data_IF_182881104534
#
_entry.id   IF_182881104534
#
_cell.length_a   1.000
_cell.length_b   1.000
_cell.length_c   1.000
_cell.angle_alpha   90.00
_cell.angle_beta   90.00
_cell.angle_gamma   90.00
#
_symmetry.space_group_name_H-M   'P 1'
#
loop_
_entity.id
_entity.type
_entity.pdbx_description
1 polymer ?
#
# COMPACT_ATOMS: atom_id res chain seq x y z
N UNK A 1 11.50 -24.90 47.34
CA UNK A 1 10.65 -24.55 48.51
C UNK A 1 10.21 -23.29 47.77
N UNK A 2 8.46 -23.60 47.04
CA UNK A 2 7.44 -23.65 47.69
C UNK A 2 7.35 -22.47 48.82
N UNK A 3 6.62 -21.37 48.47
CA UNK A 3 6.07 -20.38 49.39
C UNK A 3 4.51 -20.04 49.14
N UNK A 4 3.66 -21.22 49.46
CA UNK A 4 2.19 -20.83 49.55
C UNK A 4 2.17 -19.57 50.29
N UNK A 5 0.93 -18.79 50.01
CA UNK A 5 -0.14 -18.23 51.13
C UNK A 5 -1.62 -17.62 50.30
N UNK A 6 -2.06 -17.83 51.49
CA UNK A 6 -3.46 -18.40 51.05
C UNK A 6 -4.70 -17.16 51.10
N UNK A 7 -5.31 -17.15 50.02
CA UNK A 7 -7.02 -16.14 50.78
C UNK A 7 -7.15 -15.38 50.84
N UNK A 8 -8.03 -13.87 49.84
CA UNK A 8 -8.94 -13.27 50.09
C UNK A 8 -9.71 -13.14 49.16
N UNK A 9 -11.43 -13.91 49.39
CA UNK A 9 -12.16 -13.07 48.43
C UNK A 9 -12.86 -11.81 49.17
N UNK A 10 -13.35 -10.86 48.05
CA UNK A 10 -14.09 -9.78 48.66
C UNK A 10 -14.79 -9.58 47.31
N UNK A 11 -15.83 -9.31 47.22
CA UNK A 11 -16.82 -9.00 46.42
C UNK A 11 -17.01 -7.23 45.73
N UNK A 12 -17.37 -7.27 44.85
CA UNK A 12 -17.67 -5.76 44.93
C UNK A 12 -18.44 -6.15 43.18
N UNK A 13 -19.68 -6.21 43.42
CA UNK A 13 -20.68 -6.16 42.16
C UNK A 13 -20.99 -4.27 42.08
N UNK A 14 -20.50 -3.62 40.86
CA UNK A 14 -21.05 -2.31 40.36
C UNK A 14 -21.24 -2.37 39.56
N UNK A 15 -22.67 -2.43 39.68
CA UNK A 15 -23.67 -2.03 38.17
C UNK A 15 -23.37 -0.63 37.93
N UNK A 16 -22.81 0.37 37.09
CA UNK A 16 -23.27 1.87 36.51
C UNK A 16 -23.70 1.55 35.03
N UNK A 17 -24.89 1.08 34.85
CA UNK A 17 -25.54 1.57 33.81
C UNK A 17 -25.45 3.03 33.53
N UNK A 18 -24.06 3.68 32.38
CA UNK A 18 -24.41 5.05 32.02
C UNK A 18 -24.44 4.43 30.24
N UNK A 19 -26.48 4.77 29.84
CA UNK A 19 -26.47 5.40 29.01
C UNK A 19 -26.37 6.47 28.37
N UNK A 20 -25.25 6.89 27.73
CA UNK A 20 -25.14 7.42 26.82
C UNK A 20 -25.14 7.31 24.97
N UNK A 21 -26.32 7.31 24.73
CA UNK A 21 -26.42 7.07 22.87
C UNK A 21 -25.61 7.98 22.07
N UNK A 22 -25.15 8.04 21.23
CA UNK A 22 -25.12 8.58 19.86
C UNK A 22 -24.73 7.66 18.95
N UNK A 23 -25.65 7.09 18.20
CA UNK A 23 -25.42 6.55 17.03
C UNK A 23 -25.23 7.01 15.95
N UNK A 24 -23.58 7.16 15.73
CA UNK A 24 -22.93 7.89 13.84
C UNK A 24 -22.20 7.25 13.75
N UNK A 25 -22.55 5.96 12.59
CA UNK A 25 -22.46 5.68 11.77
C UNK A 25 -20.79 5.47 10.98
N UNK A 26 -20.32 4.02 11.23
CA UNK A 26 -18.75 3.81 10.04
C UNK A 26 -18.35 2.46 11.24
N UNK A 27 -18.76 1.43 11.12
CA UNK A 27 -18.45 -0.36 11.36
C UNK A 27 -17.11 0.45 9.91
N UNK A 28 -15.80 0.55 10.42
CA UNK A 28 -14.69 0.26 10.03
C UNK A 28 -14.42 -0.65 10.53
N UNK A 29 -14.44 -2.02 9.92
CA UNK A 29 -14.33 -3.29 10.02
C UNK A 29 -13.01 -3.39 10.72
N UNK A 30 -12.54 -4.70 11.67
CA UNK A 30 -11.85 -5.06 12.02
C UNK A 30 -10.90 -5.29 10.71
N UNK A 31 -9.73 -4.36 10.72
CA UNK A 31 -8.70 -4.65 9.69
C UNK A 31 -8.23 -5.87 10.36
N UNK A 32 -7.79 -6.83 9.66
CA UNK A 32 -7.06 -8.05 10.25
C UNK A 32 -5.83 -7.90 10.14
N UNK A 33 -5.04 -8.80 11.62
CA UNK A 33 -4.13 -8.22 11.59
C UNK A 33 -2.70 -8.11 10.40
N UNK A 34 -2.47 -7.64 9.97
CA UNK A 34 -1.94 -7.12 8.95
C UNK A 34 -0.50 -7.80 8.56
N UNK A 35 0.05 -9.12 8.49
CA UNK A 35 1.66 -9.41 8.37
C UNK A 35 2.05 -8.73 7.82
N UNK A 36 2.99 -8.22 8.26
CA UNK A 36 3.65 -7.28 7.31
C UNK A 36 4.49 -8.42 6.36
N UNK A 37 4.24 -8.34 5.09
CA UNK A 37 4.68 -9.32 4.11
C UNK A 37 6.08 -8.73 3.32
N UNK A 38 6.29 -7.56 3.75
CA UNK A 38 7.49 -7.29 3.05
C UNK A 38 7.15 -5.86 1.86
N UNK A 39 7.63 -6.15 0.94
CA UNK A 39 7.37 -5.23 -0.28
C UNK A 39 5.72 -5.97 -1.23
N UNK A 40 5.26 -7.01 -0.78
CA UNK A 40 3.89 -7.10 -1.16
C UNK A 40 2.74 -6.52 -0.30
N UNK A 41 1.67 -6.26 -1.70
CA UNK A 41 0.23 -5.22 -1.06
C UNK A 41 0.28 -4.14 -1.36
N UNK A 42 -0.62 -3.35 -1.33
CA UNK A 42 -1.00 -2.21 -2.41
C UNK A 42 -0.38 -0.87 -1.19
N UNK A 43 0.34 -0.12 -2.43
CA UNK A 43 1.11 1.02 -2.27
C UNK A 43 0.34 2.06 -2.78
N UNK A 44 -0.36 3.43 -2.48
CA UNK A 44 -1.16 4.77 -2.73
C UNK A 44 0.42 5.70 -2.61
N UNK A 45 0.41 6.33 -4.08
CA UNK A 45 1.68 7.58 -3.64
C UNK A 45 0.96 8.35 -3.08
N UNK A 46 1.76 9.33 -2.28
CA UNK A 46 1.68 10.13 -1.03
C UNK A 46 2.23 11.66 -1.64
N UNK A 47 3.94 10.64 -1.96
CA UNK A 47 4.31 12.12 -2.39
C UNK A 47 5.55 11.83 -3.54
N UNK A 48 5.78 12.88 -4.23
CA UNK A 48 7.08 13.06 -5.27
C UNK A 48 8.02 13.95 -5.37
N UNK A 49 9.15 13.60 -5.49
CA UNK A 49 10.20 14.52 -5.58
C UNK A 49 10.09 15.33 -4.15
N UNK A 50 9.86 15.08 -3.18
CA UNK A 50 9.72 15.89 -1.50
C UNK A 50 8.38 16.95 -1.64
N UNK A 51 7.62 16.43 -2.62
CA UNK A 51 6.39 17.24 -2.51
C UNK A 51 5.16 16.10 -2.26
N UNK A 52 3.92 16.56 -1.76
CA UNK A 52 3.07 15.81 -1.26
C UNK A 52 2.31 16.27 -2.92
N UNK A 53 1.47 14.96 -3.45
CA UNK A 53 0.80 14.96 -4.77
C UNK A 53 -1.09 14.45 -4.43
N UNK A 54 -1.66 15.39 -5.50
CA UNK A 54 -2.82 14.78 -5.18
C UNK A 54 -3.25 13.48 -6.52
N UNK A 55 -2.51 13.27 -6.86
CA UNK A 55 -2.33 12.30 -7.88
C UNK A 55 -2.97 10.73 -7.17
N UNK A 56 -3.93 10.21 -8.17
CA UNK A 56 -4.34 8.64 -7.31
C UNK A 56 -4.07 7.72 -7.86
N UNK A 57 -3.15 7.26 -7.68
CA UNK A 57 -1.85 6.42 -8.09
C UNK A 57 -1.35 5.08 -7.32
N UNK A 58 -1.88 4.23 -7.47
CA UNK A 58 -1.55 3.13 -7.05
C UNK A 58 -1.04 1.76 -7.49
N UNK A 59 0.17 1.27 -6.79
CA UNK A 59 0.83 -0.29 -7.20
C UNK A 59 -0.02 -1.38 -6.17
N UNK A 60 -0.41 -2.74 -6.89
CA UNK A 60 -0.39 -3.79 -5.82
C UNK A 60 0.78 -4.45 -6.67
N UNK A 61 1.60 -5.10 -6.04
CA UNK A 61 2.74 -6.05 -5.72
C UNK A 61 2.50 -6.95 -5.27
N UNK A 62 2.35 -8.09 -6.08
CA UNK A 62 1.89 -9.60 -5.47
C UNK A 62 2.47 -10.65 -5.14
N UNK A 63 2.35 -11.67 -4.45
CA UNK A 63 3.28 -12.58 -4.44
C UNK A 63 3.88 -13.48 -5.13
N UNK A 64 3.41 -13.67 -6.66
CA UNK A 64 3.46 -14.25 -7.62
C UNK A 64 4.34 -13.91 -8.71
N UNK A 65 4.92 -12.60 -8.27
CA UNK A 65 5.88 -11.36 -9.34
C UNK A 65 5.08 -10.50 -10.32
N UNK A 66 3.41 -10.74 -10.29
CA UNK A 66 2.80 -9.51 -11.11
C UNK A 66 2.67 -8.65 -10.23
N UNK A 67 2.37 -7.28 -11.46
CA UNK A 67 1.66 -6.14 -10.66
C UNK A 67 0.87 -5.87 -11.18
N UNK A 68 0.07 -4.48 -10.53
CA UNK A 68 -1.18 -3.93 -11.20
C UNK A 68 -1.18 -2.56 -10.72
N UNK A 69 -0.90 -1.95 -11.64
CA UNK A 69 -0.87 -0.21 -11.03
C UNK A 69 -2.59 0.53 -12.06
N UNK A 70 -3.03 1.02 -10.67
CA UNK A 70 -4.04 2.04 -11.36
C UNK A 70 -3.68 3.53 -11.13
N UNK A 71 -3.47 4.48 -12.16
CA UNK A 71 -3.78 5.43 -12.10
C UNK A 71 -5.26 6.28 -12.92
N UNK A 72 -5.66 7.26 -11.91
CA UNK A 72 -6.33 8.43 -12.15
C UNK A 72 -5.68 9.31 -13.27
N UNK A 73 -6.69 9.43 -14.38
CA UNK A 73 -6.37 10.51 -15.24
C UNK A 73 -7.47 10.95 -15.39
N UNK A 74 -7.09 12.42 -15.52
CA UNK A 74 -8.29 13.94 -14.54
C UNK A 74 -9.56 13.25 -14.91
N UNK A 75 -10.01 13.18 -16.33
CA UNK A 75 -11.58 13.07 -16.62
C UNK A 75 -11.99 11.77 -16.78
N UNK A 76 -11.16 11.35 -17.45
CA UNK A 76 -11.17 9.40 -18.33
C UNK A 76 -11.14 8.80 -17.32
N UNK A 77 -11.29 8.55 -15.84
CA UNK A 77 -11.37 7.58 -15.29
C UNK A 77 -9.85 6.85 -14.79
N UNK A 78 -9.80 5.74 -14.78
CA UNK A 78 -8.50 4.94 -14.24
C UNK A 78 -7.78 4.47 -15.35
N UNK A 79 -6.42 4.52 -16.06
CA UNK A 79 -5.91 3.62 -16.30
C UNK A 79 -5.32 2.87 -15.79
N UNK A 80 -5.39 1.17 -16.08
CA UNK A 80 -4.95 0.25 -15.49
C UNK A 80 -3.90 -0.41 -16.78
N UNK A 81 -2.72 -0.37 -15.46
CA UNK A 81 -0.99 -1.50 -16.08
C UNK A 81 -1.21 -2.20 -15.25
N UNK A 82 -0.97 -3.74 -16.30
CA UNK A 82 -0.39 -4.53 -15.64
C UNK A 82 0.93 -4.93 -16.14
N UNK A 83 1.47 -6.29 -15.55
CA UNK A 83 3.17 -7.01 -15.79
C UNK A 83 3.51 -7.68 -14.40
N UNK A 84 4.54 -7.67 -15.14
CA UNK A 84 5.74 -8.48 -14.15
C UNK A 84 6.26 -7.98 -13.67
N UNK A 85 7.00 -8.02 -12.43
CA UNK A 85 8.35 -6.60 -11.49
C UNK A 85 9.25 -8.06 -10.86
N UNK A 86 10.53 -7.49 -10.71
CA UNK A 86 11.42 -8.36 -10.00
C UNK A 86 11.95 -7.59 -9.21
N UNK A 87 12.15 -8.19 -7.77
CA UNK A 87 12.59 -7.47 -6.49
C UNK A 87 14.20 -8.48 -6.12
N UNK A 88 15.17 -7.59 -6.10
CA UNK A 88 16.00 -8.25 -5.61
C UNK A 88 16.48 -7.64 -4.48
N UNK A 89 16.97 -8.49 -3.35
CA UNK A 89 16.72 -7.92 -1.87
C UNK A 89 18.05 -7.94 -1.75
N UNK A 90 18.94 -8.20 -2.01
CA UNK A 90 20.55 -7.98 -1.89
C UNK A 90 20.93 -6.71 -2.26
N UNK A 91 20.27 -5.60 -3.24
CA UNK A 91 20.78 -4.91 -4.15
C UNK A 91 19.44 -3.86 -3.79
N UNK A 92 18.14 -4.36 -3.40
CA UNK A 92 17.15 -3.13 -3.30
C UNK A 92 16.47 -2.91 -4.30
N UNK A 93 16.78 -3.57 -5.47
CA UNK A 93 16.73 -3.05 -6.71
C UNK A 93 15.13 -3.69 -7.24
N UNK A 94 14.34 -2.99 -8.00
CA UNK A 94 13.15 -3.03 -8.42
C UNK A 94 13.13 -2.66 -10.08
N UNK A 95 12.55 -3.76 -10.90
CA UNK A 95 12.57 -3.46 -11.91
C UNK A 95 11.13 -4.46 -12.70
N UNK A 96 10.77 -4.04 -14.06
CA UNK A 96 9.16 -4.53 -13.84
C UNK A 96 9.26 -4.53 -15.27
N UNK A 97 8.38 -4.91 -16.16
CA UNK A 97 8.04 -5.05 -17.93
C UNK A 97 5.98 -5.36 -17.68
N UNK A 98 5.85 -4.25 -18.26
CA UNK A 98 4.59 -4.84 -18.63
C UNK A 98 3.81 -5.56 -19.43
N UNK A 99 2.38 -5.44 -19.66
CA UNK A 99 1.81 -7.17 -19.95
C UNK A 99 2.09 -7.26 -21.53
N UNK A 100 2.11 -6.21 -22.50
CA UNK A 100 2.83 -5.59 -23.53
C UNK A 100 4.29 -6.07 -23.84
N UNK A 101 5.04 -6.50 -22.95
CA UNK A 101 6.58 -6.58 -23.11
C UNK A 101 7.48 -5.64 -22.86
N UNK A 102 7.14 -4.45 -22.55
CA UNK A 102 7.49 -3.26 -22.75
C UNK A 102 8.36 -3.51 -21.43
N UNK A 103 9.28 -2.73 -20.55
CA UNK A 103 9.72 -3.24 -19.60
C UNK A 103 9.71 -1.24 -19.34
N UNK A 104 9.81 -1.26 -17.63
CA UNK A 104 9.21 0.02 -17.31
C UNK A 104 10.54 0.94 -17.46
N UNK A 105 10.55 2.47 -17.30
CA UNK A 105 11.28 3.55 -18.16
C UNK A 105 12.39 3.36 -17.35
N UNK A 106 12.61 2.47 -15.85
CA UNK A 106 13.97 2.57 -15.13
C UNK A 106 13.45 1.51 -14.50
N UNK A 107 15.23 1.06 -13.81
CA UNK A 107 15.08 0.37 -12.24
C UNK A 107 14.73 1.41 -11.47
N UNK A 108 14.55 0.65 -9.86
CA UNK A 108 14.17 1.90 -8.91
C UNK A 108 14.83 1.21 -7.96
N UNK A 109 15.90 2.08 -6.85
CA UNK A 109 16.02 1.54 -5.41
C UNK A 109 15.12 1.49 -4.39
N UNK A 110 15.01 0.63 -4.16
CA UNK A 110 14.36 0.89 -2.35
C UNK A 110 14.70 1.61 -1.55
N UNK A 111 14.54 2.79 -1.24
CA UNK A 111 15.51 3.40 0.05
C UNK A 111 14.63 3.05 1.38
N UNK A 112 13.30 2.78 1.47
CA UNK A 112 12.61 2.43 2.48
C UNK A 112 11.35 1.88 2.37
N UNK A 113 11.52 0.67 3.56
CA UNK A 113 10.34 -0.37 3.03
C UNK A 113 10.35 -1.27 4.59
N UNK A 114 8.97 -1.06 5.08
CA UNK A 114 8.33 -0.97 6.40
C UNK A 114 6.53 -1.12 6.19
N UNK A 115 5.93 -1.83 7.01
CA UNK A 115 4.69 -2.40 7.37
C UNK A 115 3.71 -1.17 6.61
N UNK A 116 3.82 0.18 6.48
CA UNK A 116 3.15 1.53 5.94
C UNK A 116 3.88 2.29 5.10
N UNK A 117 5.70 2.49 4.79
CA UNK A 117 5.92 3.07 3.66
C UNK A 117 6.72 2.41 3.19
N UNK A 118 6.58 2.74 1.57
CA UNK A 118 7.47 2.45 0.05
C UNK A 118 8.09 3.77 -0.39
N UNK A 119 9.61 3.68 -0.04
CA UNK A 119 9.91 4.72 -0.67
C UNK A 119 10.56 4.47 -1.70
N UNK A 120 11.10 4.86 -2.97
CA UNK A 120 11.65 4.19 -4.05
C UNK A 120 12.22 5.77 -5.00
N UNK A 121 14.15 5.22 -5.39
CA UNK A 121 14.35 5.93 -6.04
C UNK A 121 14.55 5.65 -7.33
N UNK A 122 14.51 6.55 -8.73
CA UNK A 122 14.69 6.13 -10.11
C UNK A 122 15.91 5.76 -10.37
N UNK A 123 16.66 4.89 -10.98
CA UNK A 123 18.07 4.64 -11.35
C UNK A 123 18.18 5.70 -12.78
N UNK A 124 18.33 7.09 -12.54
CA UNK A 124 17.82 7.97 -13.34
C UNK A 124 18.67 9.10 -12.86
N UNK A 125 19.03 9.97 -14.25
CA UNK A 125 19.70 11.42 -13.69
C UNK A 125 19.16 12.42 -14.30
N UNK A 126 17.91 13.30 -13.69
CA UNK A 126 17.77 13.41 -11.92
C UNK A 126 17.50 12.22 -11.64
N UNK A 127 16.72 11.52 -10.11
CA UNK A 127 16.90 11.33 -9.34
C UNK A 127 15.30 11.43 -9.39
N UNK A 128 14.58 10.46 -9.80
CA UNK A 128 13.17 10.83 -8.61
C UNK A 128 13.02 10.13 -8.02
N UNK A 129 12.01 10.67 -6.87
CA UNK A 129 11.86 10.22 -5.81
C UNK A 129 10.16 10.10 -5.65
N UNK A 130 9.49 8.80 -5.04
CA UNK A 130 8.33 8.41 -5.10
C UNK A 130 8.30 8.04 -3.73
N UNK A 131 7.22 7.74 -2.90
CA UNK A 131 6.74 7.95 -1.45
C UNK A 131 5.34 7.40 -1.77
N UNK A 132 5.21 6.22 -1.17
CA UNK A 132 3.70 6.00 -1.15
C UNK A 132 3.50 4.98 0.39
N UNK A 133 2.06 5.27 0.57
CA UNK A 133 1.65 4.43 1.64
C UNK A 133 0.76 3.46 1.26
N UNK A 134 0.99 1.88 2.66
CA UNK A 134 -0.27 1.40 2.17
C UNK A 134 -0.97 1.63 2.62
N UNK A 135 -2.06 1.04 1.37
CA UNK A 135 -3.10 1.28 0.90
C UNK A 135 -4.38 -0.03 0.95
N UNK A 136 -5.67 0.30 0.30
CA UNK A 136 -6.30 -0.72 -0.61
C UNK A 136 -6.53 -0.43 -1.60
N UNK A 137 -6.40 -1.32 -2.67
CA UNK A 137 -6.51 -1.33 -4.21
C UNK A 137 -8.05 -0.61 -4.23
N UNK A 138 -7.51 0.43 -5.19
CA UNK A 138 -9.10 0.96 -5.11
C UNK A 138 -10.49 0.32 -5.77
N UNK A 139 -11.89 0.57 -5.03
CA UNK A 139 -13.28 -0.54 -5.62
C UNK A 139 -13.81 -0.06 -7.16
N UNK A 140 -12.43 0.48 -7.84
CA UNK A 140 -12.96 0.77 -9.03
C UNK A 140 -13.10 -0.20 -9.96
N UNK A 141 -14.65 -1.30 -9.84
CA UNK A 141 -14.30 -2.32 -10.44
C UNK A 141 -15.61 -1.39 -11.44
N UNK A 142 -15.30 -0.97 -12.59
CA UNK A 142 -16.03 -0.86 -13.66
C UNK A 142 -15.62 -0.04 -15.09
N UNK A 143 -14.92 0.89 -14.60
CA UNK A 143 -14.56 1.79 -15.74
C UNK A 143 -13.10 1.93 -15.88
N UNK A 144 -12.25 1.08 -15.64
CA UNK A 144 -10.96 1.03 -16.21
C UNK A 144 -10.26 0.90 -17.45
N UNK A 145 -9.58 1.53 -18.60
CA UNK A 145 -9.53 1.77 -20.25
C UNK A 145 -8.30 0.77 -19.71
N UNK A 146 -7.89 -0.08 -20.72
CA UNK A 146 -6.29 -0.71 -20.79
C UNK A 146 -5.03 0.86 -21.40
N UNK A 147 -4.51 0.94 -20.32
CA UNK A 147 -3.50 2.13 -20.88
C UNK A 147 -3.03 2.32 -22.03
N UNK A 148 -2.64 3.43 -22.94
CA UNK A 148 -2.48 3.48 -24.14
C UNK A 148 -1.05 3.10 -24.23
N UNK A 149 -0.12 2.97 -25.14
CA UNK A 149 1.12 2.26 -25.95
C UNK A 149 1.82 3.51 -25.33
N UNK A 150 1.83 4.51 -25.33
CA UNK A 150 2.46 5.63 -24.89
C UNK A 150 2.37 5.42 -22.93
N UNK A 151 3.26 4.31 -22.84
CA UNK A 151 3.45 4.17 -21.26
C UNK A 151 4.53 4.55 -20.75
N UNK A 152 4.30 5.84 -19.90
CA UNK A 152 4.57 6.45 -19.20
C UNK A 152 4.03 6.19 -17.79
N UNK A 153 4.13 5.22 -16.91
CA UNK A 153 3.90 5.48 -15.70
C UNK A 153 5.47 5.27 -14.57
N UNK A 154 5.74 5.58 -13.45
CA UNK A 154 5.28 6.87 -12.54
C UNK A 154 5.99 7.93 -13.40
N UNK A 155 5.39 9.36 -12.84
CA UNK A 155 5.68 10.96 -12.53
C UNK A 155 7.54 10.86 -12.95
#
# INVERSE_FOLDING_TARGET
MLHNMKRLFATAVALIAVLFSVTSCGEFGESGKETYEGIHGTWKLVAFCGHNTDADIYITLNEDSSFTLYQREDDLGYSLFVGTYTHDEATSMVTGEYANGKPWNCAYHITTLDAKSLVWESDTEPVEVSEYRRSEAPKVVTDSRAGGDDVKPFL
#
